data_IF_783275570113
#
_entry.id   IF_783275570113
#
_cell.length_a   1.000
_cell.length_b   1.000
_cell.length_c   1.000
_cell.angle_alpha   90.00
_cell.angle_beta   90.00
_cell.angle_gamma   90.00
#
_symmetry.space_group_name_H-M   'P 1'
#
loop_
_entity.id
_entity.type
_entity.pdbx_description
1 polymer ?
#
# COMPACT_ATOMS: atom_id res chain seq x y z
N UNK A 1 8.69 17.35 -13.87
CA UNK A 1 7.73 17.26 -12.82
C UNK A 1 6.63 16.04 -12.84
N UNK A 2 6.73 15.71 -11.96
CA UNK A 2 5.65 15.10 -11.14
C UNK A 2 4.74 15.93 -9.72
N UNK A 3 3.75 15.88 -10.07
CA UNK A 3 2.79 16.42 -9.51
C UNK A 3 1.23 15.14 -9.21
N UNK A 4 1.30 15.40 -7.90
CA UNK A 4 -0.13 14.13 -7.11
C UNK A 4 -0.76 15.32 -6.18
N UNK A 5 -2.07 14.78 -6.52
CA UNK A 5 -3.02 15.94 -5.87
C UNK A 5 -3.63 14.66 -4.82
N UNK A 6 -4.14 14.61 -3.77
CA UNK A 6 -4.83 13.61 -3.00
C UNK A 6 -5.93 14.70 -1.82
N UNK A 7 -6.77 14.63 -2.42
CA UNK A 7 -8.09 15.14 -1.59
C UNK A 7 -8.93 14.58 -0.58
N UNK A 8 -9.23 14.89 0.71
CA UNK A 8 -10.14 14.00 1.61
C UNK A 8 -11.25 14.64 1.37
N UNK A 9 -12.08 13.60 2.31
CA UNK A 9 -13.99 13.78 2.26
C UNK A 9 -14.18 15.03 2.85
N UNK A 10 -13.30 15.88 3.56
CA UNK A 10 -13.69 17.29 3.91
C UNK A 10 -13.24 18.07 3.15
N UNK A 11 -12.24 18.23 1.97
CA UNK A 11 -12.15 19.25 1.15
C UNK A 11 -10.68 19.36 0.95
N UNK A 12 -10.06 19.21 2.17
CA UNK A 12 -8.06 19.02 2.65
C UNK A 12 -7.82 18.77 1.16
N UNK A 13 -6.66 19.46 0.62
CA UNK A 13 -5.85 19.07 -0.63
C UNK A 13 -4.12 18.80 -0.22
N UNK A 14 -3.90 17.51 -0.31
CA UNK A 14 -2.67 17.39 -0.07
C UNK A 14 -2.10 17.14 -1.42
N UNK A 15 -0.96 18.02 -0.93
CA UNK A 15 0.05 17.90 -2.73
C UNK A 15 1.54 17.65 -2.92
N UNK A 16 1.76 16.88 -3.65
CA UNK A 16 3.10 16.52 -3.70
C UNK A 16 3.44 16.69 -5.10
N UNK A 17 4.92 17.35 -5.01
CA UNK A 17 5.74 17.46 -6.03
C UNK A 17 6.59 17.16 -6.31
N UNK A 18 7.37 16.39 -7.05
CA UNK A 18 8.66 16.06 -6.99
C UNK A 18 9.08 16.53 -8.67
N UNK A 19 10.97 17.15 -8.75
CA UNK A 19 11.09 17.41 -9.79
C UNK A 19 11.93 15.89 -10.49
N UNK A 20 11.94 16.16 -11.91
CA UNK A 20 11.95 15.01 -12.81
C UNK A 20 13.62 16.07 -12.93
N UNK A 21 14.83 15.27 -12.81
CA UNK A 21 16.29 16.02 -13.37
C UNK A 21 15.93 15.92 -14.82
N UNK A 22 16.86 17.14 -15.04
CA UNK A 22 16.49 17.20 -16.65
C UNK A 22 18.50 17.56 -17.01
N UNK A 23 18.46 16.72 -18.00
CA UNK A 23 20.19 17.07 -18.59
C UNK A 23 20.45 17.08 -19.81
N UNK A 24 20.86 18.48 -20.74
CA UNK A 24 20.70 18.67 -21.87
C UNK A 24 19.24 19.01 -22.88
N UNK A 25 18.41 19.17 -21.51
CA UNK A 25 16.86 19.75 -22.20
C UNK A 25 16.07 18.74 -22.42
N UNK A 26 16.58 17.25 -21.77
CA UNK A 26 16.14 15.59 -21.97
C UNK A 26 15.56 15.49 -20.42
N UNK A 27 14.61 14.59 -20.97
CA UNK A 27 14.27 14.33 -18.96
C UNK A 27 15.48 13.25 -18.47
N UNK A 28 16.17 13.32 -17.59
CA UNK A 28 17.25 11.78 -16.58
C UNK A 28 16.16 11.03 -16.31
N UNK A 29 16.11 9.72 -17.28
CA UNK A 29 14.96 8.81 -16.83
C UNK A 29 15.98 8.22 -15.67
N UNK A 30 16.22 8.09 -15.18
CA UNK A 30 17.14 7.22 -13.89
C UNK A 30 16.66 8.42 -12.42
N UNK A 31 16.31 9.98 -12.34
CA UNK A 31 16.21 11.02 -11.98
C UNK A 31 14.38 10.63 -12.19
N UNK A 32 13.98 10.52 -13.26
CA UNK A 32 12.67 9.97 -13.07
C UNK A 32 12.05 9.21 -12.47
N UNK A 33 12.55 7.94 -12.53
CA UNK A 33 12.22 6.60 -11.76
C UNK A 33 12.53 7.31 -10.21
N UNK A 34 13.27 7.52 -9.74
CA UNK A 34 13.36 7.67 -8.31
C UNK A 34 12.67 8.79 -7.77
N UNK A 35 12.55 10.02 -8.36
CA UNK A 35 11.27 10.67 -8.11
C UNK A 35 9.96 10.22 -7.88
N UNK A 36 9.69 9.20 -8.71
CA UNK A 36 8.77 8.11 -9.04
C UNK A 36 8.57 7.04 -7.34
N UNK A 37 9.69 6.83 -7.05
CA UNK A 37 9.89 6.01 -5.74
C UNK A 37 9.47 6.71 -4.64
N UNK A 38 9.96 7.82 -4.57
CA UNK A 38 9.77 8.61 -3.77
C UNK A 38 8.47 9.10 -3.69
N UNK A 39 7.50 9.53 -4.69
CA UNK A 39 6.40 10.30 -4.57
C UNK A 39 5.33 9.11 -4.17
N UNK A 40 5.89 7.39 -4.88
CA UNK A 40 4.81 6.51 -4.01
C UNK A 40 5.10 6.36 -3.04
N UNK A 41 6.52 6.39 -2.01
CA UNK A 41 6.71 6.18 -0.80
C UNK A 41 5.21 7.55 -0.14
N UNK A 42 5.99 8.30 -0.19
CA UNK A 42 5.08 9.79 0.20
C UNK A 42 3.47 9.85 0.30
N UNK A 43 3.06 9.55 -0.88
CA UNK A 43 1.62 9.19 -1.61
C UNK A 43 1.17 7.89 0.26
N UNK A 44 1.66 6.55 0.07
CA UNK A 44 1.74 5.59 0.62
C UNK A 44 1.71 6.48 2.34
N UNK A 45 2.59 7.18 2.92
CA UNK A 45 2.19 7.51 4.06
C UNK A 45 1.63 8.74 4.21
N UNK A 46 1.17 9.25 3.24
CA UNK A 46 -0.25 9.73 3.57
C UNK A 46 -1.37 9.48 3.79
N UNK A 47 -1.67 8.14 3.07
CA UNK A 47 -2.66 7.34 2.72
C UNK A 47 -2.91 6.59 4.11
N UNK A 48 -1.85 6.10 4.51
CA UNK A 48 -1.65 5.57 6.00
C UNK A 48 -2.38 6.04 7.22
N UNK A 49 -1.92 7.31 7.09
CA UNK A 49 -2.15 8.12 8.07
C UNK A 49 -4.27 8.90 8.02
N UNK A 50 -4.10 8.81 7.03
CA UNK A 50 -5.75 8.63 6.77
C UNK A 50 -6.42 7.42 6.92
N UNK A 51 -5.92 6.02 6.75
CA UNK A 51 -6.95 4.89 7.20
C UNK A 51 -6.96 4.64 9.00
N UNK A 52 -5.56 5.26 9.36
CA UNK A 52 -5.44 5.27 10.64
C UNK A 52 -6.08 5.97 11.41
N UNK A 53 -6.37 7.39 10.90
CA UNK A 53 -7.69 8.65 11.25
C UNK A 53 -9.12 7.88 11.54
N UNK A 54 -9.66 7.26 10.30
CA UNK A 54 -10.98 7.40 9.99
C UNK A 54 -11.18 5.74 10.99
N UNK A 55 -9.87 4.60 11.22
CA UNK A 55 -9.90 3.78 12.12
C UNK A 55 -10.13 4.02 13.96
N UNK A 56 -9.29 5.06 14.06
CA UNK A 56 -9.62 5.82 15.41
C UNK A 56 -10.84 6.37 15.80
N UNK A 57 -11.37 7.57 14.70
CA UNK A 57 -12.84 7.79 14.61
C UNK A 57 -14.24 6.28 14.49
N UNK A 58 -13.72 5.46 13.20
CA UNK A 58 -14.65 4.01 13.66
C UNK A 58 -15.21 3.90 15.22
N UNK A 59 -14.06 3.80 16.26
CA UNK A 59 -13.92 3.46 17.28
C UNK A 59 -15.35 3.96 18.41
N UNK A 60 -15.12 5.36 17.93
CA UNK A 60 -15.80 6.46 18.77
C UNK A 60 -17.51 6.74 18.87
N UNK A 61 -17.97 5.82 17.76
CA UNK A 61 -19.27 5.74 17.74
C UNK A 61 -20.01 3.95 18.12
N UNK A 62 -19.10 3.65 18.80
CA UNK A 62 -20.13 2.04 19.47
C UNK A 62 -20.02 2.13 21.21
N UNK A 63 -20.61 3.16 21.63
CA UNK A 63 -20.95 3.15 22.84
C UNK A 63 -22.63 3.52 23.21
N UNK A 64 -23.57 2.08 22.96
CA UNK A 64 -24.96 1.53 23.73
C UNK A 64 -25.67 0.40 22.72
N UNK A 65 -24.79 -0.65 22.87
CA UNK A 65 -25.65 -1.95 22.67
C UNK A 65 -24.92 -3.27 23.31
N UNK A 66 -25.21 -3.40 24.58
CA UNK A 66 -24.84 -4.46 25.58
C UNK A 66 -24.84 -5.68 24.91
N UNK A 67 -24.30 -6.86 25.29
CA UNK A 67 -24.37 -8.01 24.94
C UNK A 67 -22.99 -8.61 24.20
N UNK A 68 -22.22 -9.11 24.47
CA UNK A 68 -22.07 -10.30 25.54
C UNK A 68 -22.13 -11.72 24.60
N UNK A 69 -21.09 -12.18 24.18
CA UNK A 69 -20.28 -13.41 24.05
C UNK A 69 -19.16 -14.00 23.69
N UNK A 70 -18.44 -14.69 24.64
CA UNK A 70 -16.98 -15.11 24.48
C UNK A 70 -15.71 -15.23 23.26
N UNK A 71 -15.07 -15.37 23.85
CA UNK A 71 -13.66 -15.63 23.25
C UNK A 71 -13.28 -16.88 23.25
N UNK A 72 -12.91 -17.15 21.88
CA UNK A 72 -12.44 -18.74 21.61
C UNK A 72 -11.19 -18.59 21.24
N UNK A 73 -10.00 -19.01 21.76
CA UNK A 73 -8.89 -19.36 21.75
C UNK A 73 -8.15 -20.74 21.59
N UNK A 74 -8.40 -21.57 19.85
CA UNK A 74 -7.48 -22.30 19.48
C UNK A 74 -6.47 -22.44 18.83
N UNK A 75 -5.09 -22.55 19.40
CA UNK A 75 -3.62 -22.62 18.29
C UNK A 75 -3.86 -23.96 17.57
N UNK A 76 -2.93 -23.85 16.96
CA UNK A 76 -2.11 -25.00 15.66
C UNK A 76 -2.75 -26.28 15.87
N UNK A 77 -3.30 -27.04 14.70
CA UNK A 77 -2.46 -28.34 14.46
C UNK A 77 -1.90 -28.51 12.66
N UNK A 78 -0.61 -28.89 13.37
CA UNK A 78 0.48 -28.98 12.43
C UNK A 78 0.08 -30.23 11.27
N UNK A 79 0.36 -30.00 10.09
CA UNK A 79 1.38 -31.25 9.33
C UNK A 79 1.41 -30.98 7.93
N UNK A 80 3.15 -30.90 8.12
CA UNK A 80 3.53 -31.20 6.82
C UNK A 80 3.27 -31.80 5.76
N UNK A 81 2.92 -31.71 4.36
CA UNK A 81 2.75 -32.75 3.32
C UNK A 81 3.55 -32.26 2.48
N UNK A 82 4.51 -32.10 1.73
CA UNK A 82 5.73 -32.13 1.20
C UNK A 82 5.22 -32.80 0.00
N UNK A 83 5.08 -32.01 -1.30
CA UNK A 83 4.92 -32.70 -2.47
C UNK A 83 5.88 -31.90 -3.80
N UNK A 84 7.00 -31.83 -3.70
CA UNK A 84 7.61 -31.76 -4.98
C UNK A 84 7.46 -32.16 -6.08
N UNK A 85 6.77 -31.13 -7.12
CA UNK A 85 6.72 -31.22 -8.64
C UNK A 85 7.25 -30.45 -9.14
N UNK A 86 9.02 -30.29 -9.27
CA UNK A 86 9.44 -29.58 -10.18
C UNK A 86 9.25 -28.96 -12.01
N UNK A 87 9.61 -28.45 -12.44
CA UNK A 87 9.17 -27.08 -13.61
C UNK A 87 9.07 -28.53 -14.83
N UNK A 88 7.85 -28.05 -15.27
CA UNK A 88 6.88 -28.66 -16.20
C UNK A 88 8.23 -27.60 -17.71
N UNK A 89 9.24 -28.43 -18.10
CA UNK A 89 9.46 -28.30 -19.03
C UNK A 89 8.70 -28.01 -20.56
N UNK A 90 8.41 -27.28 -21.06
CA UNK A 90 8.00 -27.11 -22.28
C UNK A 90 8.76 -27.00 -23.82
N UNK A 91 9.97 -27.63 -23.81
CA UNK A 91 10.32 -28.62 -24.99
C UNK A 91 9.63 -27.89 -26.28
N UNK A 92 10.21 -26.52 -27.06
CA UNK A 92 9.86 -26.13 -28.60
C UNK A 92 10.65 -27.20 -29.51
N UNK A 93 9.82 -27.60 -30.36
CA UNK A 93 10.47 -28.34 -31.39
C UNK A 93 10.44 -27.52 -32.28
N UNK A 94 12.22 -27.51 -32.77
CA UNK A 94 12.76 -27.05 -33.97
C UNK A 94 12.40 -27.55 -35.24
#
# INVERSE_FOLDING_TARGET
MLKIQIHDKNGTKNEIIKQCGHSDGEVNLRKLHESCIEMQSEVNSVLSVYVEQERSQGITNTANNEEDDEEDESEDDDMDTNTCNGPAEKKLKT
#
